data_IF_414974162180
#
_entry.id   IF_414974162180
#
_cell.length_a   1.000
_cell.length_b   1.000
_cell.length_c   1.000
_cell.angle_alpha   90.00
_cell.angle_beta   90.00
_cell.angle_gamma   90.00
#
_symmetry.space_group_name_H-M   'P 1'
#
loop_
_entity.id
_entity.type
_entity.pdbx_description
1 polymer ?
#
# COMPACT_ATOMS: atom_id res chain seq x y z
N UNK A 1 26.54 16.53 12.22
CA UNK A 1 26.18 15.88 12.95
C UNK A 1 27.05 15.18 14.47
N UNK A 2 27.36 15.69 15.33
CA UNK A 2 28.07 14.73 16.31
C UNK A 2 27.85 13.20 16.49
N UNK A 3 28.87 12.78 16.71
CA UNK A 3 28.41 11.16 17.53
C UNK A 3 27.28 10.96 18.24
N UNK A 4 26.49 9.77 18.75
CA UNK A 4 25.57 9.70 19.05
C UNK A 4 23.97 10.59 19.04
N UNK A 5 24.32 11.47 17.68
CA UNK A 5 22.95 11.98 17.32
C UNK A 5 21.44 10.82 16.99
N UNK A 6 21.20 11.10 17.40
CA UNK A 6 19.45 10.07 16.64
C UNK A 6 18.91 11.33 15.60
N UNK A 7 19.10 10.30 14.52
CA UNK A 7 17.97 11.19 13.14
C UNK A 7 16.86 10.07 13.29
N UNK A 8 15.84 10.78 13.18
CA UNK A 8 14.46 9.94 12.63
C UNK A 8 14.02 10.63 11.34
N UNK A 9 13.78 9.69 10.19
CA UNK A 9 13.27 10.42 8.85
C UNK A 9 12.03 10.24 8.77
N UNK A 10 11.38 10.89 8.90
CA UNK A 10 10.00 11.61 8.74
C UNK A 10 9.21 11.27 7.58
N UNK A 11 9.54 9.34 6.93
CA UNK A 11 8.90 9.80 5.85
C UNK A 11 7.35 9.83 5.40
N UNK A 12 6.30 9.61 6.46
CA UNK A 12 5.41 9.99 6.31
C UNK A 12 5.15 11.59 5.97
N UNK A 13 5.64 12.41 6.88
CA UNK A 13 5.42 13.86 5.64
C UNK A 13 6.45 13.74 4.30
N UNK A 14 7.39 13.35 4.11
CA UNK A 14 8.25 13.15 2.77
C UNK A 14 7.14 12.92 1.52
N UNK A 15 6.16 11.60 1.80
CA UNK A 15 5.57 11.13 1.09
C UNK A 15 4.33 11.90 0.96
N UNK A 16 3.70 12.62 1.87
CA UNK A 16 2.77 13.57 1.81
C UNK A 16 2.88 15.44 1.54
N UNK A 17 4.56 15.65 1.11
CA UNK A 17 4.65 16.72 0.75
C UNK A 17 4.30 17.30 -0.54
N UNK A 18 3.43 18.46 -0.75
CA UNK A 18 3.23 19.23 -2.22
C UNK A 18 4.06 19.51 -2.68
N UNK A 19 5.22 19.92 -2.39
CA UNK A 19 6.35 20.30 -3.00
C UNK A 19 7.43 19.02 -3.86
N UNK A 20 7.10 18.11 -3.16
CA UNK A 20 7.90 16.53 -4.01
C UNK A 20 6.73 15.60 -4.65
N UNK A 21 5.07 15.53 -4.03
CA UNK A 21 4.33 15.03 -5.22
C UNK A 21 3.09 15.99 -5.54
N UNK A 22 2.79 15.53 -6.51
CA UNK A 22 1.71 16.49 -6.94
C UNK A 22 0.35 15.33 -6.62
N UNK A 23 -0.52 16.50 -5.63
CA UNK A 23 -1.84 15.98 -5.41
C UNK A 23 -1.56 14.93 -4.23
N UNK A 24 -0.38 15.09 -3.49
CA UNK A 24 -0.35 14.07 -1.96
C UNK A 24 -0.93 13.10 -2.07
N UNK A 25 -1.84 13.64 -1.59
CA UNK A 25 -3.36 12.96 -0.61
C UNK A 25 -4.21 12.25 -1.41
N UNK A 26 -3.79 12.28 -2.47
CA UNK A 26 -5.02 11.37 -3.96
C UNK A 26 -4.73 10.25 -4.16
N UNK A 27 -5.06 8.92 -4.44
CA UNK A 27 -4.70 7.64 -4.91
C UNK A 27 -4.21 7.43 -6.13
N UNK A 28 -3.54 7.83 -6.66
CA UNK A 28 -3.42 7.82 -7.98
C UNK A 28 -2.01 6.92 -8.79
N UNK A 29 -2.18 5.95 -8.58
CA UNK A 29 -1.07 4.71 -9.09
C UNK A 29 -0.43 4.96 -10.41
N UNK A 30 -0.79 5.72 -10.99
CA UNK A 30 -0.51 6.19 -12.46
C UNK A 30 0.44 6.73 -12.68
N UNK A 31 0.48 7.52 -11.16
CA UNK A 31 2.31 8.56 -11.08
C UNK A 31 3.15 7.66 -11.25
N UNK A 32 3.48 6.84 -10.84
CA UNK A 32 4.25 5.87 -10.57
C UNK A 32 4.91 5.38 -12.09
N UNK A 33 3.82 5.37 -13.18
CA UNK A 33 4.58 5.15 -14.51
C UNK A 33 5.99 6.12 -14.91
N UNK A 34 5.34 7.39 -14.52
CA UNK A 34 6.49 8.39 -15.07
C UNK A 34 7.65 8.05 -14.17
N UNK A 35 8.58 7.73 -15.19
CA UNK A 35 10.02 8.03 -14.81
C UNK A 35 11.00 8.78 -13.39
N UNK A 36 11.40 8.27 -12.60
CA UNK A 36 11.75 8.94 -11.68
C UNK A 36 10.91 8.63 -10.12
N UNK A 37 9.43 8.49 -10.64
CA UNK A 37 8.57 9.01 -9.47
C UNK A 37 8.86 7.79 -8.34
N UNK A 38 8.94 6.61 -8.84
CA UNK A 38 9.34 5.48 -7.93
C UNK A 38 10.67 5.97 -7.16
N UNK A 39 11.86 6.52 -7.08
CA UNK A 39 12.53 6.65 -6.43
C UNK A 39 12.16 7.66 -5.41
N UNK A 40 11.25 8.34 -5.66
CA UNK A 40 10.83 9.68 -4.50
C UNK A 40 10.21 8.83 -3.10
N UNK A 41 9.75 7.43 -3.34
CA UNK A 41 9.29 7.04 -2.27
C UNK A 41 10.16 5.82 -1.32
N UNK A 42 9.91 5.75 -0.03
CA UNK A 42 10.85 5.05 1.11
C UNK A 42 9.62 4.28 2.02
N UNK A 43 9.64 3.31 1.04
CA UNK A 43 8.50 2.42 1.98
C UNK A 43 9.33 1.35 2.61
N UNK A 44 10.58 0.69 1.93
CA UNK A 44 11.25 -0.28 2.26
C UNK A 44 12.86 0.63 3.29
N UNK A 45 12.71 1.96 3.17
CA UNK A 45 13.69 2.45 3.40
C UNK A 45 14.86 2.45 2.27
N UNK A 46 16.46 2.49 2.62
CA UNK A 46 17.67 2.68 1.59
C UNK A 46 18.31 2.46 2.12
N UNK A 47 19.52 1.77 1.21
CA UNK A 47 21.16 1.61 1.62
C UNK A 47 21.25 0.13 2.31
N UNK A 48 22.20 0.22 3.10
CA UNK A 48 22.91 -0.88 3.91
C UNK A 48 21.82 -1.50 5.54
N UNK A 49 20.95 -0.23 5.58
CA UNK A 49 19.74 -0.78 6.36
C UNK A 49 18.35 -0.45 5.92
N UNK A 50 18.23 -0.87 4.74
CA UNK A 50 16.85 -1.24 4.31
C UNK A 50 16.65 -2.34 4.73
N UNK A 51 14.84 -2.27 4.45
CA UNK A 51 14.16 -3.43 4.94
C UNK A 51 14.42 -4.39 4.26
N UNK A 52 14.79 -5.67 5.22
CA UNK A 52 15.31 -7.19 4.49
C UNK A 52 14.05 -7.99 3.27
N UNK A 53 13.16 -7.26 4.38
CA UNK A 53 11.78 -8.13 3.93
C UNK A 53 11.37 -7.63 2.43
N UNK A 54 11.70 -6.40 2.04
CA UNK A 54 11.25 -6.13 0.50
C UNK A 54 11.15 -6.76 -0.57
N UNK A 55 11.79 -7.78 -0.58
CA UNK A 55 11.74 -8.46 -1.41
C UNK A 55 10.38 -9.97 -1.10
N UNK A 56 10.36 -10.15 -0.64
CA UNK A 56 9.17 -11.02 -0.13
C UNK A 56 7.75 -10.15 -0.11
N UNK A 57 7.61 -8.70 0.95
CA UNK A 57 6.82 -8.24 0.79
C UNK A 57 5.87 -7.98 -0.51
N UNK A 58 7.27 -7.65 -1.73
CA UNK A 58 6.33 -7.53 -2.59
C UNK A 58 6.03 -8.57 -3.67
N UNK A 59 6.45 -9.99 -3.52
CA UNK A 59 5.73 -11.11 -4.02
C UNK A 59 4.66 -11.72 -3.44
N UNK A 60 4.30 -11.11 -1.67
CA UNK A 60 3.43 -11.17 -0.96
C UNK A 60 1.96 -10.44 -1.74
N UNK A 61 2.51 -8.84 -1.45
CA UNK A 61 1.69 -8.01 -2.07
C UNK A 61 1.13 -8.48 -3.64
N UNK A 62 1.88 -8.35 -4.43
CA UNK A 62 1.37 -8.46 -6.30
C UNK A 62 0.72 -9.70 -5.87
N UNK A 63 0.99 -10.94 -4.97
CA UNK A 63 0.14 -12.37 -5.21
C UNK A 63 -1.29 -12.06 -5.05
N UNK A 64 -1.30 -11.69 -3.56
CA UNK A 64 -3.06 -11.64 -2.81
C UNK A 64 -3.36 -10.39 -3.35
N UNK A 65 -2.72 -8.85 -3.92
CA UNK A 65 -3.58 -8.00 -4.50
C UNK A 65 -3.91 -8.52 -5.92
N UNK A 66 -3.11 -9.71 -6.68
CA UNK A 66 -3.68 -10.49 -7.71
C UNK A 66 -4.79 -11.11 -7.76
N UNK A 67 -4.96 -12.10 -6.72
CA UNK A 67 -5.92 -12.78 -6.41
C UNK A 67 -7.37 -12.07 -5.62
N UNK A 68 -7.16 -11.18 -4.83
CA UNK A 68 -8.52 -9.96 -4.61
C UNK A 68 -8.77 -9.78 -5.60
N UNK A 69 -7.86 -9.04 -6.69
CA UNK A 69 -8.99 -8.75 -7.96
C UNK A 69 -9.62 -9.58 -8.86
N UNK A 70 -8.64 -10.78 -9.05
CA UNK A 70 -9.11 -11.76 -9.94
C UNK A 70 -10.08 -12.29 -9.45
N UNK A 71 -10.38 -12.51 -8.25
CA UNK A 71 -11.29 -13.77 -7.68
C UNK A 71 -12.64 -12.97 -6.86
N UNK A 72 -12.49 -11.47 -6.36
CA UNK A 72 -13.84 -11.19 -5.97
C UNK A 72 -14.34 -10.19 -6.69
N UNK A 73 -15.13 -9.99 -6.37
CA UNK A 73 -16.14 -8.52 -7.06
C UNK A 73 -16.11 -7.89 -5.29
N UNK A 74 -15.92 -6.23 -5.52
CA UNK A 74 -15.90 -5.74 -4.41
C UNK A 74 -17.20 -4.72 -4.29
N UNK A 75 -17.93 -4.18 -3.20
CA UNK A 75 -18.80 -3.19 -2.76
C UNK A 75 -18.74 -2.81 -1.54
N UNK A 76 -18.43 -1.22 -1.92
CA UNK A 76 -18.11 -0.50 -0.60
C UNK A 76 -19.22 -0.20 0.47
N UNK A 77 -19.22 -0.50 1.61
CA UNK A 77 -20.47 -0.36 2.48
C UNK A 77 -19.90 1.29 3.06
N UNK A 78 -21.17 1.94 2.96
CA UNK A 78 -21.38 3.22 3.06
C UNK A 78 -20.69 4.26 1.46
N UNK A 79 -20.75 5.68 1.99
CA UNK A 79 -20.42 6.69 0.95
C UNK A 79 -18.95 6.44 0.71
N UNK A 80 -18.01 6.47 1.97
CA UNK A 80 -16.70 6.88 1.94
C UNK A 80 -15.78 6.09 2.45
N UNK A 81 -14.29 5.40 2.32
CA UNK A 81 -13.96 4.86 3.16
C UNK A 81 -12.48 6.00 4.12
N UNK A 82 -13.01 5.81 5.25
CA UNK A 82 -12.55 7.02 6.11
C UNK A 82 -11.05 6.25 6.66
N UNK A 83 -9.77 7.29 5.66
CA UNK A 83 -8.45 7.26 5.66
C UNK A 83 -7.84 7.94 6.73
N UNK A 84 -8.11 8.17 8.03
CA UNK A 84 -7.54 8.99 8.95
C UNK A 84 -7.05 7.28 9.66
N UNK A 85 -5.92 7.65 10.27
CA UNK A 85 -4.20 7.00 10.59
C UNK A 85 -4.89 6.97 12.41
N UNK A 86 -4.87 6.21 12.86
CA UNK A 86 -4.52 5.97 14.34
C UNK A 86 -2.77 6.13 14.67
N UNK A 87 -2.89 6.85 15.90
CA UNK A 87 -1.09 7.11 16.26
C UNK A 87 -0.29 5.91 16.78
N UNK A 88 0.65 5.59 15.67
CA UNK A 88 1.42 5.01 16.21
C UNK A 88 2.69 4.71 15.03
N UNK A 89 3.50 3.45 15.50
CA UNK A 89 5.09 3.51 14.55
C UNK A 89 4.60 2.95 13.24
N UNK A 90 3.28 1.90 12.85
CA UNK A 90 3.17 1.29 11.99
C UNK A 90 1.92 2.11 11.18
N UNK A 91 1.29 3.42 11.59
CA UNK A 91 0.26 4.28 10.88
C UNK A 91 -1.01 3.24 10.66
N UNK A 92 -1.68 2.50 11.48
CA UNK A 92 -2.49 1.88 11.11
C UNK A 92 -4.18 2.61 10.42
N UNK A 93 -4.88 2.16 10.32
CA UNK A 93 -6.51 2.77 9.75
C UNK A 93 -7.14 3.03 11.23
N UNK A 94 -7.62 4.58 11.61
CA UNK A 94 -7.96 4.73 12.73
C UNK A 94 -9.29 3.91 12.93
N UNK A 95 -10.31 3.58 12.33
CA UNK A 95 -11.11 2.97 11.78
C UNK A 95 -10.63 1.78 10.66
N UNK A 96 -11.31 0.55 11.15
CA UNK A 96 -10.93 -0.78 10.16
C UNK A 96 -11.80 -0.66 9.22
N UNK A 97 -11.01 -0.95 8.26
CA UNK A 97 -11.89 -1.20 6.78
C UNK A 97 -13.04 -2.19 6.84
N UNK A 98 -13.95 -2.40 6.36
CA UNK A 98 -15.45 -2.84 5.87
C UNK A 98 -15.55 -2.92 4.06
N UNK A 99 -15.52 -3.74 4.12
CA UNK A 99 -16.26 -3.90 2.71
C UNK A 99 -17.01 -5.60 2.31
N UNK A 100 -17.71 -5.28 1.77
CA UNK A 100 -18.78 -6.73 0.75
C UNK A 100 -17.84 -7.18 -0.25
N UNK A 101 -17.42 -8.38 0.05
CA UNK A 101 -16.85 -9.29 -1.25
C UNK A 101 -17.72 -10.39 -1.45
N UNK A 102 -17.54 -10.23 -2.86
CA UNK A 102 -18.14 -11.98 -3.68
C UNK A 102 -17.24 -12.56 -4.58
N UNK A 103 -17.61 -14.02 -4.19
CA UNK A 103 -16.78 -14.95 -5.30
C UNK A 103 -17.30 -14.37 -6.60
N UNK A 104 -16.16 -14.06 -7.70
CA UNK A 104 -16.54 -14.32 -9.02
C UNK A 104 -16.76 -15.10 -10.08
N UNK A 105 -17.89 -15.18 -10.93
CA UNK A 105 -18.53 -16.58 -11.46
C UNK A 105 -17.48 -17.39 -11.88
N UNK A 106 -16.70 -16.90 -12.85
CA UNK A 106 -15.03 -17.52 -12.94
C UNK A 106 -14.28 -18.58 -12.08
N UNK A 107 -14.56 -18.10 -10.23
CA UNK A 107 -13.73 -19.36 -9.31
C UNK A 107 -14.19 -19.97 -9.36
N UNK A 108 -15.59 -20.31 -9.63
CA UNK A 108 -16.45 -21.54 -9.35
C UNK A 108 -16.56 -22.42 -10.52
N UNK A 109 -15.67 -22.07 -11.49
CA UNK A 109 -15.25 -22.73 -12.92
C UNK A 109 -14.09 -23.59 -12.25
N UNK A 110 -12.87 -22.76 -11.68
CA UNK A 110 -11.64 -23.91 -11.53
C UNK A 110 -11.94 -24.40 -10.40
N UNK A 111 -12.79 -24.42 -9.07
CA UNK A 111 -13.02 -25.73 -8.20
C UNK A 111 -13.97 -26.55 -8.44
N UNK A 112 -14.82 -26.47 -10.26
CA UNK A 112 -16.01 -27.14 -10.66
C UNK A 112 -14.92 -28.17 -11.68
N UNK A 113 -13.88 -27.89 -12.30
CA UNK A 113 -12.89 -28.58 -13.57
C UNK A 113 -12.08 -29.55 -12.72
N UNK A 114 -11.84 -29.25 -11.49
CA UNK A 114 -10.81 -30.48 -10.94
C UNK A 114 -11.68 -31.73 -10.43
N UNK A 115 -12.98 -32.30 -9.89
CA UNK A 115 -13.33 -33.31 -9.47
C UNK A 115 -13.64 -34.19 -10.41
#
# INVERSE_FOLDING_TARGET
MPRGTILLTNAWAIHRDPHLWEDPTSFKPERFEKEGESQKIMSFGLGRRACPGSGLAHRLINLTLGSLIQCLEWERIGEKVDMSEQKGGTMPKAKPLEAMCRARASVGKIFHEGG
#
